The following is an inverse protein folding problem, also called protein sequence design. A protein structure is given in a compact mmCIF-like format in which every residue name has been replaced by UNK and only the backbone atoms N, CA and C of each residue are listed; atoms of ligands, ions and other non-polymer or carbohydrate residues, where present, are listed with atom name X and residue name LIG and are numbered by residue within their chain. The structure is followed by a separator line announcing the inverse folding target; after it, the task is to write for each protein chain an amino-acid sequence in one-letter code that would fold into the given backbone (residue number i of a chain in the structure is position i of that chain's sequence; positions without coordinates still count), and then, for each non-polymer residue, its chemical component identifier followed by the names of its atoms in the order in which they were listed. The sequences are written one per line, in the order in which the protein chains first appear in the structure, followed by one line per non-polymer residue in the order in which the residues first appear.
data_IF_285729357886
#
_entry.id   IF_285729357886
#
_cell.length_a   1.000
_cell.length_b   1.000
_cell.length_c   1.000
_cell.angle_alpha   90.00
_cell.angle_beta   90.00
_cell.angle_gamma   90.00
#
_symmetry.space_group_name_H-M   'P 1'
#
loop_
_entity.id
_entity.type
_entity.pdbx_description
1 polymer ?
#
# COMPACT_ATOMS: atom_id res chain seq x y z
N UNK A 1 24.57 -47.25 33.37
CA UNK A 1 24.54 -45.93 32.32
C UNK A 1 23.67 -45.54 31.28
N UNK A 2 22.75 -45.30 31.08
CA UNK A 2 22.16 -45.07 30.29
C UNK A 2 22.18 -43.68 29.65
N UNK A 3 22.83 -43.80 28.59
CA UNK A 3 22.52 -42.33 27.53
C UNK A 3 21.44 -41.98 27.32
N UNK A 4 20.73 -41.24 27.66
CA UNK A 4 19.43 -40.08 27.17
C UNK A 4 20.50 -39.41 26.06
N UNK A 5 19.96 -39.60 24.64
CA UNK A 5 20.24 -38.88 23.76
C UNK A 5 18.85 -38.03 23.20
N UNK A 6 19.17 -36.84 23.70
CA UNK A 6 18.54 -35.56 23.67
C UNK A 6 18.50 -35.30 21.88
N UNK A 7 17.41 -35.67 21.46
CA UNK A 7 17.43 -35.05 19.94
C UNK A 7 16.97 -33.39 20.14
N UNK A 8 17.70 -32.93 19.73
CA UNK A 8 18.01 -31.36 19.51
C UNK A 8 16.91 -31.47 18.32
N UNK A 9 15.76 -31.34 17.89
CA UNK A 9 15.20 -30.68 16.09
C UNK A 9 15.57 -29.68 15.98
N UNK A 10 16.39 -29.57 14.95
CA UNK A 10 16.87 -28.50 14.38
C UNK A 10 15.64 -27.80 13.48
N UNK A 11 15.29 -26.89 14.23
CA UNK A 11 14.19 -25.71 13.52
C UNK A 11 14.72 -25.54 12.39
N UNK A 12 14.58 -25.72 10.96
CA UNK A 12 14.80 -25.66 9.12
C UNK A 12 14.70 -23.90 9.76
N UNK A 13 15.97 -22.89 9.09
CA UNK A 13 15.22 -21.90 9.42
C UNK A 13 14.11 -21.19 8.53
N UNK A 14 13.25 -20.58 9.31
CA UNK A 14 12.06 -19.42 8.57
C UNK A 14 11.99 -19.34 7.25
N UNK A 15 11.23 -19.69 5.97
CA UNK A 15 11.52 -18.81 4.87
C UNK A 15 11.07 -17.34 5.19
N UNK A 16 11.89 -16.45 5.07
CA UNK A 16 11.51 -15.10 4.93
C UNK A 16 9.93 -14.79 4.34
N UNK A 17 9.28 -14.49 5.05
CA UNK A 17 8.07 -13.48 4.71
C UNK A 17 7.83 -12.06 3.96
N UNK A 18 7.07 -12.01 3.26
CA UNK A 18 6.53 -10.65 2.80
C UNK A 18 5.44 -10.22 2.69
N UNK A 19 4.72 -8.73 3.20
CA UNK A 19 4.08 -8.29 2.88
C UNK A 19 3.44 -7.49 1.44
N UNK A 20 2.34 -8.00 0.84
CA UNK A 20 2.35 -6.61 -0.05
C UNK A 20 0.60 -6.16 0.08
N UNK A 21 0.97 -5.21 -0.61
CA UNK A 21 -0.38 -3.45 -0.24
C UNK A 21 -0.38 -3.38 -1.53
N UNK A 22 -1.82 -3.84 -1.87
CA UNK A 22 -2.14 -3.09 -3.19
C UNK A 22 -2.88 -1.35 -2.70
N UNK A 23 -2.39 -0.64 -3.79
CA UNK A 23 -2.76 0.63 -3.98
C UNK A 23 -4.40 1.02 -3.92
N UNK A 24 -4.91 1.82 -3.37
CA UNK A 24 -6.71 1.88 -3.49
C UNK A 24 -7.38 3.16 -3.71
N UNK A 25 -6.59 4.39 -2.91
CA UNK A 25 -7.13 5.24 -2.25
C UNK A 25 -7.93 4.76 -0.91
N UNK A 26 -8.87 4.92 -0.63
CA UNK A 26 -10.08 4.93 0.43
C UNK A 26 -10.59 3.44 0.38
N UNK A 27 -10.73 2.86 -0.52
CA UNK A 27 -10.42 1.17 -0.45
C UNK A 27 -9.60 0.67 0.20
N UNK A 28 -8.46 1.18 0.60
CA UNK A 28 -7.25 0.75 1.16
C UNK A 28 -7.71 1.12 3.15
N UNK A 29 -9.29 1.76 3.45
CA UNK A 29 -9.43 1.23 4.50
C UNK A 29 -9.37 -0.28 4.89
N UNK A 30 -10.08 -0.97 3.84
CA UNK A 30 -10.04 -1.96 4.19
C UNK A 30 -8.47 -2.83 4.18
N UNK A 31 -7.57 -2.47 4.17
CA UNK A 31 -6.20 -2.77 4.20
C UNK A 31 -6.17 -2.35 5.58
N UNK A 32 -5.94 -1.08 6.07
CA UNK A 32 -6.16 -0.48 7.54
C UNK A 32 -6.48 -1.58 8.61
N UNK A 33 -8.06 -2.26 7.85
CA UNK A 33 -8.92 -3.28 9.11
C UNK A 33 -7.65 -3.98 9.46
N UNK A 34 -7.26 -4.59 8.19
CA UNK A 34 -6.31 -6.02 7.78
C UNK A 34 -5.26 -6.10 9.36
N UNK A 35 -4.26 -4.72 8.50
CA UNK A 35 -3.21 -4.78 9.50
C UNK A 35 -3.57 -4.35 10.97
N UNK A 36 -4.40 -3.13 11.43
CA UNK A 36 -4.82 -3.13 12.75
C UNK A 36 -4.79 -4.76 13.30
N UNK A 37 -5.75 -5.52 13.13
CA UNK A 37 -5.74 -7.10 13.51
C UNK A 37 -4.75 -7.72 12.99
N UNK A 38 -3.75 -7.43 12.53
CA UNK A 38 -2.15 -8.25 12.45
C UNK A 38 -1.76 -7.53 13.60
N UNK A 39 -1.27 -5.82 13.76
CA UNK A 39 -1.13 -5.65 15.16
C UNK A 39 -1.62 -6.36 16.73
N UNK A 40 -2.50 -6.64 16.42
CA UNK A 40 -3.29 -6.76 17.60
C UNK A 40 -3.08 -8.46 18.05
N UNK A 41 -2.58 -8.83 17.26
CA UNK A 41 -2.53 -10.33 16.96
C UNK A 41 -0.98 -10.81 16.91
N UNK A 42 0.14 -9.69 17.07
CA UNK A 42 1.04 -10.52 16.60
C UNK A 42 1.84 -10.72 15.33
N UNK A 43 1.00 -10.55 14.81
CA UNK A 43 1.40 -11.13 13.06
C UNK A 43 2.69 -10.38 12.32
N UNK A 44 3.52 -10.62 12.00
CA UNK A 44 4.69 -10.26 11.86
C UNK A 44 5.55 -10.47 10.72
N UNK A 45 5.94 -9.58 9.76
CA UNK A 45 6.45 -9.97 8.41
C UNK A 45 8.27 -9.55 8.06
N UNK A 46 9.24 -10.34 7.80
CA UNK A 46 10.42 -9.30 7.36
C UNK A 46 10.30 -8.38 6.49
N UNK A 47 9.67 -8.38 5.56
CA UNK A 47 9.32 -7.45 4.33
C UNK A 47 8.40 -7.15 4.39
N UNK A 48 8.04 -5.36 3.77
CA UNK A 48 6.60 -4.99 2.85
C UNK A 48 7.22 -4.32 2.34
N UNK A 49 5.75 -4.51 0.86
CA UNK A 49 5.97 -3.76 -0.05
C UNK A 49 4.42 -2.83 -0.42
N UNK A 50 4.26 -1.22 -0.17
CA UNK A 50 2.96 -0.77 -0.62
C UNK A 50 3.08 0.17 -1.59
N UNK A 51 1.93 0.13 -2.14
CA UNK A 51 2.09 0.88 -3.69
C UNK A 51 1.07 2.48 -3.07
N UNK A 52 0.83 3.64 -3.32
CA UNK A 52 0.12 4.28 -3.31
C UNK A 52 -0.56 4.55 -1.40
N UNK A 53 -2.36 4.26 -1.30
CA UNK A 53 -2.44 4.30 0.17
C UNK A 53 -2.20 2.75 0.76
N UNK A 54 -1.31 2.14 0.06
CA UNK A 54 -0.67 0.75 0.86
C UNK A 54 0.31 1.27 1.48
N UNK A 55 1.44 2.31 1.20
CA UNK A 55 2.11 2.74 1.30
C UNK A 55 1.87 3.94 2.80
N UNK A 56 0.86 4.36 2.43
CA UNK A 56 0.26 5.60 3.72
C UNK A 56 -0.22 4.61 5.00
N UNK A 57 -0.88 3.63 4.62
CA UNK A 57 -1.42 2.68 5.74
C UNK A 57 -0.41 1.98 6.24
N UNK A 58 0.38 0.94 5.41
CA UNK A 58 1.52 0.49 6.32
C UNK A 58 2.09 0.99 6.87
N UNK A 59 2.52 2.01 6.55
CA UNK A 59 3.81 3.11 7.46
C UNK A 59 3.49 2.83 9.01
N UNK A 60 1.85 2.52 8.94
CA UNK A 60 1.03 2.53 10.34
C UNK A 60 1.62 1.58 11.01
N UNK A 61 1.64 0.29 10.38
CA UNK A 61 1.77 -1.52 11.20
C UNK A 61 3.31 -1.39 11.01
N UNK A 62 4.10 -1.11 10.34
CA UNK A 62 5.35 -0.68 10.75
C UNK A 62 5.92 0.28 12.15
N UNK A 63 4.67 0.90 12.35
CA UNK A 63 5.24 1.75 13.20
C UNK A 63 4.28 1.06 14.34
N UNK A 64 3.55 0.53 14.05
CA UNK A 64 2.39 -0.22 15.49
C UNK A 64 1.85 0.27 16.19
N UNK A 65 0.86 1.34 14.80
CA UNK A 65 0.23 2.19 15.23
C UNK A 65 -1.29 1.75 15.14
N UNK A 66 -2.28 0.77 15.86
CA UNK A 66 -2.94 0.56 15.39
C UNK A 66 -4.56 1.75 15.61
N UNK A 67 -5.49 1.73 14.54
CA UNK A 67 -6.24 2.90 14.40
C UNK A 67 -6.05 3.72 13.98
N UNK A 68 -4.68 4.27 13.57
CA UNK A 68 -4.64 5.30 13.04
C UNK A 68 -4.82 5.92 11.65
N UNK A 69 -5.00 4.79 10.60
CA UNK A 69 -5.19 5.32 9.07
C UNK A 69 -6.51 5.65 9.21
N UNK A 70 -7.32 5.17 10.03
CA UNK A 70 -8.64 5.53 10.10
C UNK A 70 -9.13 6.18 10.68
N UNK A 71 -8.74 6.68 12.38
CA UNK A 71 -8.82 7.97 12.94
C UNK A 71 -8.46 9.12 12.47
N UNK A 72 -7.17 9.69 11.33
CA UNK A 72 -6.72 10.75 10.92
C UNK A 72 -7.86 11.18 9.54
N UNK A 73 -7.85 10.22 8.77
CA UNK A 73 -9.06 10.35 7.83
C UNK A 73 -10.32 10.37 8.36
N UNK A 74 -11.11 10.11 9.53
CA UNK A 74 -12.27 10.29 9.96
C UNK A 74 -12.15 11.79 10.62
N UNK A 75 -10.84 12.16 11.69
CA UNK A 75 -11.00 13.46 12.01
C UNK A 75 -10.39 14.84 10.91
N UNK A 76 -9.87 14.20 10.00
CA UNK A 76 -9.86 15.52 9.10
C UNK A 76 -10.63 15.25 8.03
N UNK A 77 -11.90 14.18 7.46
CA UNK A 77 -12.29 14.28 6.43
C UNK A 77 -13.46 15.68 6.01
N UNK A 78 -13.55 16.66 6.98
CA UNK A 78 -14.16 17.96 6.30
C UNK A 78 -13.18 18.95 6.42
N UNK A 79 -11.99 18.79 6.61
CA UNK A 79 -11.03 19.75 6.42
C UNK A 79 -10.80 20.04 5.24
N UNK A 80 -11.06 21.43 4.50
CA UNK A 80 -10.21 21.23 3.54
C UNK A 80 -8.64 21.52 2.87
N UNK A 81 -8.31 21.54 4.00
CA UNK A 81 -7.27 21.71 4.22
C UNK A 81 -6.05 20.54 3.63
N UNK A 82 -7.19 19.22 4.00
CA UNK A 82 -6.31 17.96 4.07
C UNK A 82 -6.48 17.71 3.02
N UNK A 83 -7.81 16.96 1.86
CA UNK A 83 -7.75 16.52 0.97
C UNK A 83 -9.05 17.28 0.41
N UNK A 84 -9.00 18.09 -0.61
CA UNK A 84 -10.30 18.66 -1.45
C UNK A 84 -9.88 19.19 -2.95
N UNK A 85 -10.88 19.52 -3.40
CA UNK A 85 -10.65 20.46 -5.05
C UNK A 85 -9.98 21.66 -4.87
N UNK A 86 -10.35 22.42 -3.41
CA UNK A 86 -9.77 23.29 -2.83
C UNK A 86 -8.06 23.15 -3.03
N UNK A 87 -7.80 22.70 -2.28
CA UNK A 87 -6.43 22.45 -2.19
C UNK A 87 -6.04 22.43 -3.50
N UNK A 88 -6.74 21.29 -4.49
CA UNK A 88 -6.14 20.94 -5.93
C UNK A 88 -6.19 22.33 -6.75
N UNK A 89 -6.74 23.25 -6.66
CA UNK A 89 -6.70 24.29 -7.40
C UNK A 89 -5.87 25.02 -6.67
N UNK A 90 -5.65 25.64 -5.84
CA UNK A 90 -4.82 26.44 -4.87
C UNK A 90 -2.96 25.55 -4.60
N UNK A 91 -2.96 24.29 -4.81
CA UNK A 91 -1.71 24.00 -4.95
C UNK A 91 -1.06 22.88 -5.96
N UNK A 92 -2.52 22.68 -6.59
CA UNK A 92 -2.02 21.50 -7.90
C UNK A 92 -2.35 19.95 -7.19
N UNK A 93 -2.21 20.20 -6.07
CA UNK A 93 -2.24 18.69 -5.22
C UNK A 93 -3.81 18.47 -4.48
N UNK A 94 -4.66 17.80 -4.56
CA UNK A 94 -5.54 17.21 -4.14
C UNK A 94 -5.42 16.98 -2.69
N UNK A 95 -4.59 15.97 -2.73
CA UNK A 95 -4.10 15.77 -1.31
C UNK A 95 -3.23 17.09 -0.71
N UNK A 96 -3.21 17.79 0.23
CA UNK A 96 -2.24 18.96 0.87
C UNK A 96 -0.79 18.59 1.55
N UNK A 97 0.09 18.57 0.28
CA UNK A 97 1.52 18.10 1.02
C UNK A 97 1.51 18.96 2.22
N UNK A 98 1.70 19.84 2.43
CA UNK A 98 2.24 20.42 3.83
C UNK A 98 0.94 20.10 4.75
N UNK A 99 -0.44 19.97 4.94
CA UNK A 99 -1.12 19.23 5.63
C UNK A 99 -0.73 17.92 5.85
N UNK A 100 -0.82 17.07 4.92
CA UNK A 100 -0.65 15.09 4.87
C UNK A 100 0.70 14.85 5.15
N UNK A 101 1.56 15.57 4.63
CA UNK A 101 2.92 15.11 5.06
C UNK A 101 3.94 15.94 5.75
N UNK A 102 3.85 17.09 6.22
CA UNK A 102 4.10 17.36 7.49
C UNK A 102 3.25 18.18 8.64
N UNK A 103 2.26 18.27 8.86
CA UNK A 103 1.30 18.73 9.95
C UNK A 103 0.85 17.45 10.19
N UNK A 104 0.41 17.02 9.68
CA UNK A 104 -0.14 15.40 10.14
C UNK A 104 0.69 14.48 10.89
N UNK A 105 1.91 14.13 10.18
CA UNK A 105 2.16 13.07 11.06
C UNK A 105 3.58 13.74 12.48
N UNK A 106 3.31 15.23 12.72
CA UNK A 106 4.21 15.42 13.78
C UNK A 106 3.57 16.13 14.63
N UNK A 107 2.25 16.87 14.31
CA UNK A 107 1.39 17.64 14.90
C UNK A 107 0.10 17.22 15.35
N UNK A 108 -0.71 16.88 13.90
CA UNK A 108 -2.20 16.44 14.52
C UNK A 108 -2.36 15.10 14.96
N UNK A 109 -1.98 14.29 14.29
CA UNK A 109 -1.92 12.88 14.47
C UNK A 109 -0.33 12.56 14.64
N UNK A 110 0.22 12.50 15.50
CA UNK A 110 1.87 11.74 15.22
C UNK A 110 1.82 10.50 15.24
N UNK A 111 3.17 10.69 14.08
CA UNK A 111 3.71 9.00 13.78
C UNK A 111 5.01 8.41 14.50
N UNK A 112 4.80 7.39 15.27
CA UNK A 112 5.83 7.06 16.15
C UNK A 112 7.38 6.60 15.16
N UNK A 113 7.65 7.51 15.04
CA UNK A 113 9.38 7.56 14.01
C UNK A 113 10.18 6.73 14.81
N UNK A 114 10.04 6.31 15.65
CA UNK A 114 11.05 5.70 16.72
C UNK A 114 10.92 4.24 16.37
N UNK A 115 9.56 4.08 16.70
CA UNK A 115 8.93 2.72 16.66
C UNK A 115 9.04 2.23 14.85
N UNK A 116 8.78 2.83 14.12
CA UNK A 116 9.23 2.65 12.81
C UNK A 116 10.63 2.38 12.33
N UNK A 117 11.62 3.22 12.81
CA UNK A 117 13.24 2.91 12.77
C UNK A 117 13.29 1.66 13.79
N UNK A 118 12.87 1.06 14.56
CA UNK A 118 13.48 0.18 15.36
C UNK A 118 12.52 -0.97 15.18
N UNK A 119 11.73 -1.26 13.99
CA UNK A 119 10.63 -2.07 13.92
C UNK A 119 12.19 -2.47 12.37
N UNK A 120 12.30 -4.05 13.01
CA UNK A 120 13.01 -4.83 11.71
C UNK A 120 12.78 -4.97 10.16
N UNK A 121 11.72 -5.28 10.18
CA UNK A 121 10.96 -4.88 8.83
C UNK A 121 11.13 -3.87 7.86
N UNK A 122 11.99 -4.66 6.66
CA UNK A 122 12.13 -3.74 5.34
C UNK A 122 10.78 -3.50 5.19
N UNK A 123 11.11 -2.29 4.32
CA UNK A 123 9.50 -1.25 3.80
C UNK A 123 9.73 -0.80 2.48
N UNK A 124 9.05 -0.77 1.45
CA UNK A 124 9.29 -0.84 0.58
C UNK A 124 8.35 0.12 -0.14
N UNK A 125 8.17 1.45 -0.65
CA UNK A 125 7.27 2.08 -1.66
C UNK A 125 7.61 1.87 -3.26
N UNK A 126 6.53 1.61 -3.90
CA UNK A 126 6.81 1.59 -4.96
C UNK A 126 6.11 3.12 -5.96
N UNK A 127 7.07 4.04 -6.37
CA UNK A 127 6.80 4.72 -7.29
C UNK A 127 6.94 4.67 -8.79
N UNK A 128 6.59 5.49 -9.79
CA UNK A 128 6.78 5.19 -11.30
C UNK A 128 7.67 6.90 -11.52
N UNK A 129 8.79 6.03 -12.06
CA UNK A 129 9.83 7.19 -12.62
C UNK A 129 8.91 8.00 -14.27
N UNK A 130 9.01 9.20 -14.30
CA UNK A 130 8.14 9.61 -14.87
C UNK A 130 9.24 9.79 -16.54
N UNK A 131 10.14 10.18 -16.23
CA UNK A 131 11.65 10.27 -17.60
C UNK A 131 11.83 9.03 -18.19
N UNK A 132 11.80 7.57 -16.96
CA UNK A 132 12.03 6.26 -17.65
C UNK A 132 10.86 5.93 -18.19
N UNK A 133 9.53 6.41 -17.60
CA UNK A 133 8.76 5.41 -17.58
C UNK A 133 8.77 3.77 -16.85
N UNK A 134 9.33 3.64 -15.87
CA UNK A 134 9.82 2.08 -14.95
C UNK A 134 9.05 2.25 -13.71
N UNK A 135 9.09 1.40 -13.31
CA UNK A 135 8.82 1.03 -11.41
C UNK A 135 9.84 1.43 -10.98
N UNK A 136 10.36 2.16 -9.76
CA UNK A 136 11.08 2.63 -8.81
C UNK A 136 10.22 1.73 -7.47
N UNK A 137 11.41 0.98 -7.12
CA UNK A 137 10.99 0.63 -5.74
C UNK A 137 12.26 1.09 -4.44
N UNK A 138 11.74 1.97 -3.38
CA UNK A 138 12.54 2.73 -2.81
C UNK A 138 11.97 2.06 -1.16
N UNK A 139 13.43 1.63 -0.68
CA UNK A 139 13.28 0.81 1.03
C UNK A 139 12.95 2.36 1.37
N UNK A 140 12.38 2.59 2.55
CA UNK A 140 12.39 3.41 3.55
C UNK A 140 12.52 2.90 4.87
N UNK A 141 13.71 3.49 5.03
CA UNK A 141 14.33 3.20 6.14
C UNK A 141 13.95 3.84 7.29
N UNK A 142 13.83 5.32 7.44
CA UNK A 142 13.21 6.33 8.10
C UNK A 142 12.33 6.77 7.31
N UNK A 143 11.10 7.03 7.75
CA UNK A 143 9.69 7.35 7.78
C UNK A 143 9.47 9.00 7.48
N UNK A 144 10.41 9.45 8.20
CA UNK A 144 10.77 11.17 8.69
C UNK A 144 11.24 11.82 6.88
N UNK A 145 11.20 13.20 6.73
CA UNK A 145 11.94 13.67 5.97
C UNK A 145 11.88 13.04 4.71
N UNK A 146 12.85 12.90 4.03
CA UNK A 146 12.83 12.13 2.84
C UNK A 146 12.35 10.80 2.56
N UNK A 147 12.03 9.59 3.38
CA UNK A 147 10.84 8.83 4.00
C UNK A 147 9.17 9.15 2.97
N UNK A 148 8.70 10.19 4.34
CA UNK A 148 7.47 10.95 3.65
C UNK A 148 7.66 11.85 2.67
N UNK A 149 8.68 12.03 1.69
CA UNK A 149 8.90 12.32 0.51
C UNK A 149 8.60 11.07 -0.57
N UNK A 150 8.97 10.20 -0.36
CA UNK A 150 8.67 8.79 -1.23
C UNK A 150 7.84 8.10 -0.89
N UNK A 151 6.77 7.93 0.14
CA UNK A 151 5.50 8.19 0.03
C UNK A 151 4.78 8.87 -0.45
N UNK A 152 4.96 10.08 -0.63
CA UNK A 152 4.02 11.24 -1.28
C UNK A 152 3.92 10.79 -2.79
N UNK A 153 5.28 10.51 -3.30
CA UNK A 153 5.48 10.65 -4.29
C UNK A 153 4.36 8.91 -5.04
N UNK A 154 4.54 8.40 -4.20
CA UNK A 154 3.98 6.66 -4.18
C UNK A 154 2.61 7.00 -4.41
N UNK A 155 2.08 8.15 -3.86
CA UNK A 155 0.36 8.59 -3.74
C UNK A 155 0.05 9.43 -5.08
N UNK A 156 1.07 10.01 -5.56
CA UNK A 156 1.18 10.88 -6.27
C UNK A 156 0.10 10.55 -7.47
N UNK A 157 -0.95 10.44 -7.42
CA UNK A 157 -1.97 10.07 -8.62
C UNK A 157 -1.69 11.43 -10.08
N UNK A 158 -1.88 11.07 -10.90
CA UNK A 158 -1.76 11.88 -12.28
C UNK A 158 -3.23 12.78 -12.00
N UNK A 159 -3.05 13.78 -12.36
CA UNK A 159 -4.30 14.66 -12.23
C UNK A 159 -4.59 15.19 -11.08
N UNK A 160 -4.38 14.61 -10.35
CA UNK A 160 -4.70 14.80 -8.77
C UNK A 160 -3.29 15.25 -7.57
N UNK A 161 -2.15 14.99 -8.18
CA UNK A 161 -1.37 15.94 -8.15
C UNK A 161 0.28 16.25 -8.95
N UNK A 162 0.23 16.72 -8.84
CA UNK A 162 1.90 17.32 -9.40
C UNK A 162 3.10 15.58 -9.54
N UNK A 163 3.66 15.55 -10.08
CA UNK A 163 4.73 14.78 -9.87
C UNK A 163 5.73 15.26 -8.95
N UNK A 164 6.36 14.54 -7.83
CA UNK A 164 7.02 14.81 -6.90
C UNK A 164 8.52 14.15 -7.02
N UNK A 165 9.27 15.94 -7.19
CA UNK A 165 10.96 15.31 -7.06
C UNK A 165 11.70 15.30 -6.40
N UNK A 166 12.66 13.88 -6.49
CA UNK A 166 13.58 13.61 -5.49
C UNK A 166 15.09 13.43 -6.29
N UNK A 167 15.94 14.08 -6.00
CA UNK A 167 17.08 14.08 -6.23
C UNK A 167 17.27 13.92 -7.74
N UNK A 168 16.41 15.45 -8.21
CA UNK A 168 16.61 16.19 -9.70
C UNK A 168 15.66 15.17 -10.53
N UNK A 169 14.98 13.58 -10.02
CA UNK A 169 14.17 13.03 -11.05
C UNK A 169 12.72 13.08 -10.86
N UNK A 170 11.66 12.72 -11.06
CA UNK A 170 10.25 13.40 -10.71
C UNK A 170 9.53 11.66 -10.76
N UNK A 171 8.40 11.72 -10.00
CA UNK A 171 7.95 10.54 -9.65
C UNK A 171 6.59 10.89 -9.39
N UNK A 172 5.65 9.62 -9.81
CA UNK A 172 4.04 9.69 -9.38
C UNK A 172 4.16 8.13 -9.29
N UNK A 173 2.77 8.19 -8.83
CA UNK A 173 1.87 7.06 -8.34
C UNK A 173 2.44 5.68 -8.88
N UNK A 174 3.31 4.56 -7.76
CA UNK A 174 3.64 3.16 -8.27
C UNK A 174 2.35 2.47 -9.22
N UNK A 175 1.25 2.54 -8.50
CA UNK A 175 0.11 1.78 -9.15
C UNK A 175 -0.41 2.09 -10.90
N UNK A 176 0.85 3.25 -11.11
CA UNK A 176 1.32 3.47 -13.11
C UNK A 176 1.68 2.07 -13.63
N UNK A 177 2.85 1.92 -12.65
CA UNK A 177 3.59 0.60 -12.97
C UNK A 177 3.88 -1.03 -12.68
N UNK A 178 3.45 -0.71 -11.44
CA UNK A 178 3.14 -1.86 -10.88
C UNK A 178 1.98 -1.77 -9.91
N UNK A 179 0.77 -2.11 -9.62
CA UNK A 179 -0.11 -1.77 -9.21
C UNK A 179 -0.45 -2.87 -7.52
N UNK A 180 0.74 -4.37 -7.97
CA UNK A 180 0.60 -5.31 -7.02
C UNK A 180 1.82 -5.60 -6.82
N UNK A 181 2.99 -5.62 -6.50
CA UNK A 181 4.35 -6.06 -6.62
C UNK A 181 4.86 -7.06 -5.88
N UNK A 182 3.70 -8.41 -6.17
CA UNK A 182 4.22 -9.87 -5.55
C UNK A 182 5.50 -9.68 -6.42
N UNK A 183 5.54 -9.85 -7.92
CA UNK A 183 7.17 -10.34 -8.10
C UNK A 183 8.86 -9.69 -7.86
N UNK A 184 7.80 -8.39 -6.95
CA UNK A 184 9.55 -7.59 -6.82
C UNK A 184 10.25 -8.46 -5.33
N UNK A 185 9.19 -8.34 -4.43
CA UNK A 185 8.92 -9.16 -3.12
C UNK A 185 9.68 -10.09 -3.00
N UNK A 186 9.31 -10.93 -3.94
CA UNK A 186 9.65 -12.29 -4.50
C UNK A 186 11.09 -12.23 -4.82
N UNK A 187 11.29 -11.51 -5.81
CA UNK A 187 12.70 -11.20 -6.22
C UNK A 187 13.53 -10.80 -5.38
N UNK A 188 13.45 -10.05 -4.35
CA UNK A 188 14.19 -9.54 -3.10
C UNK A 188 14.45 -11.04 -1.97
N UNK A 189 14.07 -12.40 -2.43
CA UNK A 189 14.27 -13.51 -1.88
C UNK A 189 12.47 -13.86 -0.71
N UNK A 190 11.85 -12.70 -0.39
CA UNK A 190 10.75 -13.11 0.80
C UNK A 190 9.55 -14.31 -0.40
N UNK A 191 9.34 -15.84 -0.26
CA UNK A 191 9.63 -16.77 -0.90
C UNK A 191 7.60 -16.88 -0.91
N UNK A 192 7.58 -16.20 0.55
CA UNK A 192 6.10 -16.53 0.96
C UNK A 192 5.57 -15.54 1.21
N UNK A 193 4.24 -15.10 0.87
CA UNK A 193 3.84 -13.90 0.70
C UNK A 193 2.72 -13.87 1.17
N UNK A 194 2.23 -12.46 1.70
CA UNK A 194 0.83 -12.26 2.25
C UNK A 194 0.42 -11.04 1.48
N UNK A 195 -0.37 -11.29 0.52
CA UNK A 195 -1.14 -9.87 -0.60
C UNK A 195 -1.89 -9.77 -0.18
N UNK A 196 -2.59 -8.47 0.27
CA UNK A 196 -3.38 -7.62 0.32
C UNK A 196 -4.22 -6.87 -0.75
N UNK A 197 -5.36 -7.03 -0.75
CA UNK A 197 -5.88 -6.27 -2.26
C UNK A 197 -7.42 -5.84 -1.77
N UNK A 198 -7.78 -4.36 -2.67
CA UNK A 198 -8.57 -3.63 -2.13
C UNK A 198 -9.91 -3.70 -3.15
N UNK A 199 -10.07 -4.66 -4.14
CA UNK A 199 -10.73 -5.38 -4.74
C UNK A 199 -10.87 -6.87 -4.75
N UNK A 200 -11.92 -7.35 -4.65
CA UNK A 200 -12.46 -8.71 -4.90
C UNK A 200 -11.54 -9.40 -6.15
N UNK A 201 -11.03 -10.64 -5.74
CA UNK A 201 -10.15 -11.52 -6.93
C UNK A 201 -10.65 -11.67 -8.22
N UNK A 202 -12.00 -11.74 -8.23
CA UNK A 202 -12.61 -11.89 -9.71
C UNK A 202 -12.50 -10.64 -10.38
N UNK A 203 -12.27 -9.59 -9.69
CA UNK A 203 -12.27 -8.42 -10.59
C UNK A 203 -11.35 -8.51 -12.03
N UNK A 204 -11.79 -7.56 -12.97
CA UNK A 204 -10.76 -7.62 -14.23
C UNK A 204 -11.27 -6.02 -14.51
N UNK A 205 -9.59 -5.43 -13.87
CA UNK A 205 -9.81 -4.00 -14.52
C UNK A 205 -9.65 -3.81 -16.31
N UNK A 206 -11.01 -3.12 -16.64
CA UNK A 206 -11.17 -2.23 -17.83
C UNK A 206 -10.71 -1.60 -17.98
N UNK A 207 -10.26 -1.11 -19.40
CA UNK A 207 -9.94 0.23 -20.02
C UNK A 207 -10.34 1.30 -19.81
N UNK A 208 -9.66 2.15 -19.13
CA UNK A 208 -10.23 3.67 -18.89
C UNK A 208 -10.89 4.14 -19.79
N UNK A 209 -11.66 4.92 -19.29
CA UNK A 209 -12.32 6.17 -20.93
C UNK A 209 -10.95 7.82 -20.00
N UNK A 210 -10.30 8.33 -20.84
CA UNK A 210 -9.46 8.86 -20.81
C UNK A 210 -10.48 10.85 -20.87
N UNK A 211 -10.68 11.03 -19.92
CA UNK A 211 -11.47 12.68 -19.97
C UNK A 211 -10.57 13.94 -20.05
N UNK A 212 -10.92 14.65 -20.38
CA UNK A 212 -9.76 16.12 -21.27
C UNK A 212 -8.79 16.37 -20.01
N UNK A 213 -9.24 16.48 -18.84
CA UNK A 213 -8.06 16.54 -17.95
C UNK A 213 -6.77 16.09 -18.08
N UNK A 214 -7.29 14.35 -17.45
CA UNK A 214 -6.07 13.77 -18.11
C UNK A 214 -5.39 13.49 -19.01
N UNK A 215 -5.75 14.01 -20.52
CA UNK A 215 -5.40 14.03 -21.76
C UNK A 215 -4.57 15.36 -22.10
N UNK A 216 -4.73 16.25 -21.30
CA UNK A 216 -3.95 17.70 -20.91
C UNK A 216 -2.58 17.20 -20.43
N UNK A 217 -3.09 16.47 -19.30
CA UNK A 217 -2.11 16.11 -18.16
C UNK A 217 -0.64 15.16 -18.95
N UNK A 218 -1.20 14.25 -19.63
CA UNK A 218 -0.70 12.83 -20.31
C UNK A 218 0.26 13.82 -21.91
N UNK A 219 -0.33 15.02 -22.00
CA UNK A 219 0.31 15.26 -23.26
C UNK A 219 1.89 15.87 -22.79
N UNK A 220 1.77 16.28 -21.38
CA UNK A 220 3.19 16.69 -20.96
C UNK A 220 3.98 15.77 -20.41
N UNK A 221 3.50 14.42 -20.44
CA UNK A 221 4.11 13.54 -19.85
C UNK A 221 3.89 11.87 -20.84
N UNK A 222 4.59 11.70 -22.05
CA UNK A 222 4.12 10.90 -22.68
C UNK A 222 4.65 9.15 -22.91
N UNK A 223 5.52 9.11 -21.83
CA UNK A 223 5.51 7.92 -20.99
C UNK A 223 4.88 7.10 -20.65
N UNK A 224 4.23 8.29 -19.39
CA UNK A 224 2.91 8.25 -18.67
C UNK A 224 1.98 7.81 -19.62
N UNK A 225 1.88 8.63 -20.31
CA UNK A 225 0.94 8.69 -21.24
C UNK A 225 0.57 6.70 -21.34
N UNK A 226 1.60 6.07 -22.36
CA UNK A 226 1.87 5.21 -22.62
C UNK A 226 1.27 4.11 -21.37
N UNK A 227 1.70 4.25 -20.42
CA UNK A 227 1.42 3.61 -18.95
C UNK A 227 0.29 3.50 -19.09
N UNK A 228 -0.30 4.51 -19.09
CA UNK A 228 -1.97 4.62 -18.69
C UNK A 228 -3.11 4.01 -19.33
N UNK A 229 -2.56 4.04 -20.63
CA UNK A 229 -3.41 3.14 -21.83
C UNK A 229 -3.42 1.88 -21.59
N UNK A 230 -2.12 1.43 -21.34
CA UNK A 230 -1.84 -0.35 -20.76
C UNK A 230 -1.83 -0.99 -19.83
N UNK A 231 -2.50 -0.19 -18.28
CA UNK A 231 -2.50 -0.29 -16.64
C UNK A 231 -3.57 -0.87 -16.99
N UNK A 232 -4.86 -1.45 -17.41
CA UNK A 232 -5.49 -2.41 -17.65
C UNK A 232 -5.10 -3.95 -17.77
N UNK A 233 -4.30 -4.09 -18.87
CA UNK A 233 -3.27 -5.39 -18.67
C UNK A 233 -2.34 -5.68 -17.99
N UNK A 234 -1.68 -4.32 -17.80
CA UNK A 234 -0.75 -4.74 -16.40
C UNK A 234 -1.09 -5.57 -15.03
N UNK A 235 -2.50 -5.00 -14.43
CA UNK A 235 -2.97 -5.07 -13.33
C UNK A 235 -3.62 -6.36 -13.58
N UNK A 236 -3.97 -6.79 -14.95
CA UNK A 236 -4.65 -8.12 -14.85
C UNK A 236 -3.48 -9.00 -14.81
N UNK A 237 -2.63 -8.63 -15.37
CA UNK A 237 -1.38 -9.92 -15.48
C UNK A 237 -1.03 -10.13 -13.97
N UNK A 238 -0.64 -9.19 -13.34
CA UNK A 238 -0.28 -9.23 -11.60
C UNK A 238 -1.68 -10.34 -11.14
N UNK A 239 -2.91 -10.27 -11.16
CA UNK A 239 -3.82 -10.75 -10.97
C UNK A 239 -3.34 -12.10 -10.99
N UNK A 240 -3.65 -12.55 -12.53
CA UNK A 240 -2.91 -14.08 -13.21
C UNK A 240 -1.90 -14.30 -12.28
N UNK A 241 -0.83 -13.62 -12.11
CA UNK A 241 0.13 -14.18 -11.75
C UNK A 241 -0.32 -14.46 -10.33
N UNK A 242 -0.77 -13.66 -9.53
CA UNK A 242 -1.00 -14.16 -8.32
C UNK A 242 -2.10 -15.45 -7.85
N UNK A 243 -3.00 -15.36 -9.04
CA UNK A 243 -3.75 -16.76 -8.99
C UNK A 243 -2.83 -18.21 -9.11
N UNK A 244 -1.98 -17.77 -10.09
CA UNK A 244 -0.95 -19.19 -10.20
C UNK A 244 0.49 -19.17 -9.06
N UNK A 245 0.72 -18.13 -8.06
CA UNK A 245 1.00 -17.89 -6.76
C UNK A 245 0.56 -18.71 -5.57
N UNK A 246 -0.66 -18.82 -5.80
CA UNK A 246 -1.79 -19.26 -4.93
C UNK A 246 -2.20 -20.54 -5.15
N UNK A 247 -2.00 -21.01 -6.57
CA UNK A 247 -1.91 -22.62 -6.48
C UNK A 247 -0.60 -23.47 -6.38
N UNK A 248 0.41 -22.29 -6.18
CA UNK A 248 1.85 -23.07 -5.54
C UNK A 248 1.90 -23.16 -4.12
N UNK A 249 1.05 -22.49 -3.46
CA UNK A 249 1.06 -22.59 -1.72
C UNK A 249 2.08 -21.30 -1.39
N UNK A 250 2.64 -19.78 -2.23
CA UNK A 250 3.87 -19.44 -2.16
C UNK A 250 3.25 -18.31 -2.00
N UNK A 251 1.81 -18.17 -1.62
CA UNK A 251 0.94 -16.66 -1.50
C UNK A 251 -0.82 -16.53 -0.94
N UNK A 252 -0.44 -16.19 0.20
CA UNK A 252 -1.45 -16.05 1.24
C UNK A 252 -2.40 -14.93 0.56
N UNK A 253 -3.46 -15.05 0.25
CA UNK A 253 -4.20 -13.08 -0.47
C UNK A 253 -5.73 -13.55 0.56
N UNK A 254 -5.87 -11.93 0.86
CA UNK A 254 -6.61 -11.17 1.50
C UNK A 254 -7.30 -9.98 0.73
N UNK A 255 -8.57 -10.47 0.21
CA UNK A 255 -9.51 -9.78 -0.29
C UNK A 255 -10.71 -8.97 -0.25
N UNK A 256 -11.52 -8.33 0.05
CA UNK A 256 -12.77 -8.46 -0.17
C UNK A 256 -13.54 -9.23 -0.79
N UNK A 257 -14.42 -9.49 -0.50
CA UNK A 257 -15.89 -10.90 -1.11
C UNK A 257 -16.26 -10.16 -2.07
N UNK A 258 -16.50 -8.57 -1.86
CA UNK A 258 -17.77 -7.55 -2.78
C UNK A 258 -16.96 -6.71 -3.13
N UNK A 259 -17.28 -5.81 -4.29
CA UNK A 259 -17.08 -4.31 -4.46
C UNK A 259 -17.19 -3.65 -3.34
N UNK A 260 -16.40 -2.98 -2.70
CA UNK A 260 -16.36 -2.30 -1.39
C UNK A 260 -17.25 -0.74 -1.59
N UNK A 261 -18.00 -0.40 -2.72
CA UNK A 261 -18.91 1.03 -2.95
C UNK A 261 -17.84 1.88 -2.11
N UNK A 262 -17.00 2.15 -2.40
CA UNK A 262 -16.12 3.26 -1.94
C UNK A 262 -15.91 4.28 -2.94
N UNK A 263 -15.54 5.33 -3.21
CA UNK A 263 -14.75 5.86 -4.21
C UNK A 263 -13.15 6.04 -3.68
N UNK A 264 -12.27 6.18 -4.66
CA UNK A 264 -10.70 6.23 -4.17
C UNK A 264 -10.32 7.30 -3.26
N UNK A 265 -11.19 8.39 -3.65
CA UNK A 265 -11.50 9.96 -2.73
C UNK A 265 -12.53 10.56 -2.09
N UNK A 266 -13.10 9.38 -1.95
CA UNK A 266 -14.40 9.51 -1.01
C UNK A 266 -14.17 9.66 0.49
N UNK A 267 -13.94 10.72 1.18
CA UNK A 267 -13.87 11.29 2.51
C UNK A 267 -15.43 10.62 3.02
N UNK A 268 -16.55 9.95 2.89
CA UNK A 268 -17.70 9.76 3.69
C UNK A 268 -17.65 8.63 4.94
N UNK A 269 -17.52 8.77 6.30
CA UNK A 269 -17.51 8.65 6.87
C UNK A 269 -18.05 7.29 7.40
N UNK A 270 -19.06 7.04 7.18
CA UNK A 270 -19.69 5.73 7.39
C UNK A 270 -19.35 4.74 6.48
N UNK A 271 -19.08 5.19 5.17
CA UNK A 271 -18.27 4.52 4.25
C UNK A 271 -17.01 3.64 4.35
N UNK A 272 -16.12 5.03 5.06
CA UNK A 272 -14.67 4.65 5.67
C UNK A 272 -14.83 3.39 6.66
N UNK A 273 -15.99 3.68 7.51
CA UNK A 273 -16.04 2.68 8.80
C UNK A 273 -16.14 1.45 8.44
N UNK A 274 -17.19 1.21 7.14
CA UNK A 274 -18.01 -0.18 6.85
C UNK A 274 -16.59 -0.83 6.50
N UNK A 275 -16.20 -0.30 5.78
CA UNK A 275 -15.01 -0.90 4.94
C UNK A 275 -13.76 -0.93 5.77
N UNK A 276 -13.38 -0.38 6.70
CA UNK A 276 -12.15 -0.75 7.54
C UNK A 276 -12.81 -1.87 8.32
N UNK A 277 -14.03 -1.97 8.84
CA UNK A 277 -14.72 -3.34 9.40
C UNK A 277 -15.02 -4.30 8.74
N UNK A 278 -15.34 -4.32 7.74
CA UNK A 278 -15.24 -5.12 6.56
C UNK A 278 -13.31 -5.89 6.39
N UNK A 279 -12.05 -4.86 6.58
CA UNK A 279 -10.68 -5.57 6.86
C UNK A 279 -10.81 -6.85 7.68
N UNK A 280 -11.34 -5.82 8.98
CA UNK A 280 -10.88 -6.46 10.39
C UNK A 280 -11.85 -7.91 10.53
N UNK A 281 -13.38 -7.61 10.04
CA UNK A 281 -13.88 -9.21 9.82
C UNK A 281 -13.27 -10.08 9.05
N UNK A 282 -12.37 -9.45 7.78
CA UNK A 282 -11.82 -10.62 6.66
C UNK A 282 -11.09 -11.19 7.72
N UNK A 283 -10.05 -10.34 8.38
CA UNK A 283 -8.52 -10.50 9.03
C UNK A 283 -8.60 -11.30 9.86
N UNK A 284 -9.88 -11.04 10.91
CA UNK A 284 -10.00 -11.97 12.16
C UNK A 284 -10.97 -13.59 11.61
N UNK A 285 -11.47 -13.38 10.38
CA UNK A 285 -11.94 -15.57 9.79
C UNK A 285 -11.10 -15.56 9.16
N UNK A 286 -9.45 -15.22 8.96
CA UNK A 286 -8.70 -15.95 7.96
C UNK A 286 -7.55 -16.18 9.13
N UNK A 287 -7.31 -15.78 10.39
CA UNK A 287 -6.40 -15.05 11.68
C UNK A 287 -5.84 -16.60 11.61
N UNK A 288 -6.51 -18.15 11.86
CA UNK A 288 -5.95 -19.20 12.20
C UNK A 288 -5.04 -19.32 10.80
N UNK A 289 -5.47 -19.43 9.62
CA UNK A 289 -4.66 -19.80 8.37
C UNK A 289 -3.60 -19.23 7.89
N UNK A 290 -4.04 -17.70 8.27
CA UNK A 290 -2.69 -16.42 8.26
C UNK A 290 -1.21 -17.08 9.12
N UNK A 291 -1.41 -17.51 10.09
CA UNK A 291 -0.75 -18.01 10.94
C UNK A 291 -0.03 -19.29 10.66
N UNK A 292 -0.78 -20.33 10.62
CA UNK A 292 -0.29 -21.34 9.76
C UNK A 292 0.75 -21.50 8.72
N UNK A 293 0.33 -20.16 7.68
CA UNK A 293 0.70 -19.98 6.57
C UNK A 293 2.42 -18.87 6.79
N UNK A 294 2.61 -18.11 7.32
CA UNK A 294 3.87 -17.93 8.20
C UNK A 294 4.68 -18.26 8.79
N UNK A 295 4.20 -19.55 9.48
CA UNK A 295 5.05 -20.29 10.36
C UNK A 295 5.39 -21.35 9.33
#
# INVERSE_FOLDING_TARGET
MKMTKEHSATQSPQSPTGLVLEGGGLRAMFTSGVLDVFMQNDIRFDAAVGVSAGVLFGCNYKSNQPGRALRYNIRFKDNPEYMSWKSLFRTGNYVNERFSYHLLPHVYDPMDFDAYRENPMRFYAVCTDIEEGCPVYHEIDDADGIGLRWMQASASMPVFAKPVEIDGRHYLDGGITDSIPLKFIQGKGYRKNVVILTQPLDFKKKKAHVGLAMKMFLKQYPKVAQLMARRHIMYNDELDYIHSELQKGNTFLICPDEKLNIGRLSLKEDKMRRVYEAGVEKAMSLLPQIREFIE
#
